data_IF_557491913434
#
_entry.id   IF_557491913434
#
_cell.length_a   1.000
_cell.length_b   1.000
_cell.length_c   1.000
_cell.angle_alpha   90.00
_cell.angle_beta   90.00
_cell.angle_gamma   90.00
#
_symmetry.space_group_name_H-M   'P 1'
#
loop_
_entity.id
_entity.type
_entity.pdbx_description
1 polymer ?
#
# COMPACT_ATOMS: atom_id res chain seq x y z
N UNK A 1 32.89 6.54 5.04
CA UNK A 1 32.22 6.18 6.33
C UNK A 1 31.09 5.55 5.03
N UNK A 2 30.54 3.97 4.97
CA UNK A 2 29.67 3.59 4.25
C UNK A 2 28.63 4.62 4.21
N UNK A 3 27.35 5.05 3.12
CA UNK A 3 26.04 5.94 3.79
C UNK A 3 25.42 4.87 3.97
N UNK A 4 25.17 4.71 5.84
CA UNK A 4 24.39 4.00 5.87
C UNK A 4 22.72 4.38 5.44
N UNK A 5 21.79 3.97 5.01
CA UNK A 5 20.22 4.12 4.45
C UNK A 5 19.68 4.06 5.72
N UNK A 6 19.26 5.08 6.38
CA UNK A 6 18.43 5.49 7.86
C UNK A 6 16.98 4.91 7.72
N UNK A 7 16.62 4.66 5.99
CA UNK A 7 15.51 4.79 6.15
C UNK A 7 14.77 3.24 6.34
N UNK A 8 15.98 2.34 6.41
CA UNK A 8 16.04 1.17 6.33
C UNK A 8 15.34 0.41 8.25
N UNK A 9 15.48 1.76 9.03
CA UNK A 9 14.87 1.91 10.46
C UNK A 9 13.74 2.10 10.19
N UNK A 10 13.13 2.61 9.22
CA UNK A 10 11.70 3.05 9.37
C UNK A 10 10.29 2.07 9.16
N UNK A 11 11.19 0.76 9.08
CA UNK A 11 10.23 -0.32 8.91
C UNK A 11 10.13 -1.13 10.68
N UNK A 12 11.66 -1.25 11.24
CA UNK A 12 11.46 -1.41 12.73
C UNK A 12 10.51 -0.75 13.15
N UNK A 13 10.76 0.91 13.48
CA UNK A 13 10.33 1.94 13.96
C UNK A 13 8.69 1.67 13.62
N UNK A 14 8.02 1.76 12.35
CA UNK A 14 6.25 1.28 11.91
C UNK A 14 5.86 -0.21 13.03
N UNK A 15 6.75 -0.83 13.01
CA UNK A 15 6.34 -2.27 13.96
C UNK A 15 6.56 -1.90 14.91
N UNK A 16 7.67 -1.37 15.74
CA UNK A 16 7.03 -0.58 16.79
C UNK A 16 5.70 0.53 17.60
N UNK A 17 5.84 1.08 16.73
CA UNK A 17 3.98 2.01 17.27
C UNK A 17 3.13 1.33 16.83
N UNK A 18 3.05 0.46 15.51
CA UNK A 18 1.94 -0.71 16.05
C UNK A 18 1.55 -1.32 16.77
N UNK A 19 2.84 -2.17 17.45
CA UNK A 19 2.78 -3.05 18.72
C UNK A 19 1.93 -1.97 19.95
N UNK A 20 2.75 -0.95 20.25
CA UNK A 20 2.53 0.41 21.06
C UNK A 20 0.74 0.72 21.02
N UNK A 21 0.62 1.22 19.78
CA UNK A 21 -1.06 1.11 19.45
C UNK A 21 -2.11 -0.15 19.68
N UNK A 22 -1.42 -1.20 19.72
CA UNK A 22 -2.36 -2.45 19.81
C UNK A 22 -2.32 -2.79 21.19
N UNK A 23 -1.19 -2.49 22.10
CA UNK A 23 -1.03 -2.77 23.68
C UNK A 23 -2.03 -1.40 24.12
N UNK A 24 -2.15 -0.51 23.66
CA UNK A 24 -3.13 0.48 24.22
C UNK A 24 -4.77 0.01 23.58
N UNK A 25 -5.07 -0.25 22.70
CA UNK A 25 -6.01 -0.72 22.21
C UNK A 25 -6.65 -1.90 23.22
N UNK A 26 -5.27 -2.88 23.51
CA UNK A 26 -6.14 -3.64 24.86
C UNK A 26 -6.38 -2.96 26.05
N UNK A 27 -5.83 -2.19 26.61
CA UNK A 27 -5.79 -1.52 27.66
C UNK A 27 -6.80 -0.76 27.74
N UNK A 28 -6.93 0.25 26.54
CA UNK A 28 -8.62 1.06 26.48
C UNK A 28 -9.53 -0.08 26.30
N UNK A 29 -9.80 -1.80 26.16
CA UNK A 29 -10.44 -2.56 25.84
C UNK A 29 -11.17 -2.29 24.60
N UNK A 30 -10.13 -1.73 23.30
CA UNK A 30 -11.06 -1.61 22.17
C UNK A 30 -10.12 -2.39 21.19
N UNK A 31 -10.23 -3.59 21.54
CA UNK A 31 -9.62 -5.21 20.52
C UNK A 31 -10.19 -4.16 19.19
N UNK A 32 -11.65 -4.09 19.05
CA UNK A 32 -12.35 -3.92 17.83
C UNK A 32 -11.44 -3.51 16.65
N UNK A 33 -10.32 -2.70 16.90
CA UNK A 33 -9.96 -1.77 16.00
C UNK A 33 -8.90 -2.19 15.09
N UNK A 34 -8.75 -3.78 15.53
CA UNK A 34 -7.90 -4.59 14.79
C UNK A 34 -8.52 -5.93 14.49
N UNK A 35 -8.52 -6.11 13.09
CA UNK A 35 -9.36 -7.51 12.31
C UNK A 35 -7.81 -7.67 12.01
N UNK A 36 -7.71 -9.66 12.27
CA UNK A 36 -6.26 -10.23 11.62
C UNK A 36 -6.14 -10.13 10.07
N UNK A 37 -7.37 -10.46 9.70
CA UNK A 37 -6.72 -10.61 8.24
C UNK A 37 -6.95 -9.03 7.64
N UNK A 38 -7.71 -7.82 7.83
CA UNK A 38 -7.18 -7.05 7.23
C UNK A 38 -5.86 -6.35 7.85
N UNK A 39 -5.41 -6.52 8.99
CA UNK A 39 -3.66 -6.52 9.58
C UNK A 39 -3.07 -7.02 8.42
N UNK A 40 -2.79 -7.92 8.22
CA UNK A 40 -2.15 -9.08 7.43
C UNK A 40 -2.36 -8.39 6.02
N UNK A 41 -3.31 -8.38 5.20
CA UNK A 41 -3.44 -7.40 3.80
C UNK A 41 -3.08 -5.99 3.93
N UNK A 42 -2.62 -5.57 5.04
CA UNK A 42 -2.75 -3.91 5.01
C UNK A 42 -1.18 -3.68 5.46
N UNK A 43 -0.62 -4.87 5.54
CA UNK A 43 1.14 -4.99 6.49
C UNK A 43 1.43 -5.47 5.21
N UNK A 44 0.88 -6.33 4.38
CA UNK A 44 0.85 -6.68 2.96
C UNK A 44 1.60 -5.85 1.62
N UNK A 45 0.40 -5.16 2.29
CA UNK A 45 0.32 -3.58 0.64
C UNK A 45 1.91 -2.68 1.07
N UNK A 46 1.96 -2.38 2.43
CA UNK A 46 2.90 -1.49 2.73
C UNK A 46 3.86 -1.93 2.64
N UNK A 47 4.42 -3.16 2.93
CA UNK A 47 5.72 -4.02 1.99
C UNK A 47 6.19 -3.87 1.16
N UNK A 48 4.96 -4.18 -0.18
CA UNK A 48 4.80 -3.74 -1.42
C UNK A 48 5.50 -2.61 -1.64
N UNK A 49 4.58 -1.37 -1.21
CA UNK A 49 4.91 0.20 -1.58
C UNK A 49 6.37 0.28 -0.92
N UNK A 50 6.51 -0.22 0.23
CA UNK A 50 7.94 -0.09 0.55
C UNK A 50 9.35 -0.47 -0.59
N UNK A 51 9.19 -1.96 -0.83
CA UNK A 51 9.89 -2.26 -1.76
C UNK A 51 10.17 -1.61 -3.18
N UNK A 52 8.82 -0.89 -3.26
CA UNK A 52 8.77 -0.45 -4.61
C UNK A 52 9.65 1.08 -4.75
N UNK A 53 9.28 1.22 -3.93
CA UNK A 53 9.85 2.95 -3.70
C UNK A 53 10.90 2.82 -3.48
N UNK A 54 11.47 2.07 -3.39
CA UNK A 54 13.33 2.15 -3.20
C UNK A 54 13.81 2.15 -4.96
N UNK A 55 12.85 1.75 -5.82
CA UNK A 55 13.17 1.63 -7.59
C UNK A 55 12.81 2.74 -7.75
N UNK A 56 11.32 3.54 -6.99
CA UNK A 56 10.82 4.30 -7.87
C UNK A 56 11.61 6.12 -7.51
N UNK A 57 11.76 5.81 -5.94
CA UNK A 57 12.75 7.00 -5.09
C UNK A 57 14.24 7.84 -5.62
N UNK A 58 14.62 6.37 -6.14
CA UNK A 58 16.05 6.67 -6.80
C UNK A 58 15.91 7.55 -8.24
N UNK A 59 15.01 6.81 -9.14
CA UNK A 59 14.74 7.80 -10.56
C UNK A 59 14.21 9.05 -10.08
N UNK A 60 13.22 9.25 -9.11
CA UNK A 60 12.38 10.57 -9.26
C UNK A 60 13.67 11.65 -8.16
N UNK A 61 14.63 11.21 -7.69
CA UNK A 61 15.65 11.69 -6.88
C UNK A 61 16.12 12.54 -8.57
N UNK A 62 16.63 11.86 -9.21
CA UNK A 62 17.47 11.88 -10.30
C UNK A 62 16.53 13.12 -10.79
N UNK A 63 15.36 12.97 -11.17
CA UNK A 63 14.01 13.52 -12.11
C UNK A 63 14.21 15.39 -10.93
N UNK A 64 14.20 15.28 -10.26
CA UNK A 64 13.82 16.33 -8.99
C UNK A 64 15.79 17.38 -9.80
N UNK A 65 16.66 16.60 -9.04
CA UNK A 65 17.86 17.47 -9.03
C UNK A 65 18.03 18.11 -11.23
N UNK A 66 17.61 16.89 -12.02
CA UNK A 66 16.73 17.48 -13.49
C UNK A 66 16.12 18.75 -13.70
N UNK A 67 14.96 18.58 -13.05
CA UNK A 67 14.03 19.98 -12.65
C UNK A 67 14.64 20.93 -12.21
N UNK A 68 15.34 21.01 -11.34
CA UNK A 68 16.00 21.82 -10.48
C UNK A 68 17.45 22.91 -11.31
N UNK A 69 18.22 21.75 -12.05
CA UNK A 69 19.33 22.39 -12.34
C UNK A 69 19.10 23.31 -13.58
N UNK A 70 17.96 22.54 -14.26
CA UNK A 70 18.01 22.95 -15.66
C UNK A 70 16.51 23.62 -16.48
N UNK A 71 15.27 23.63 -14.95
CA UNK A 71 14.32 24.16 -15.25
C UNK A 71 13.44 25.05 -14.24
N UNK A 72 14.42 25.06 -12.92
CA UNK A 72 13.50 25.96 -11.73
C UNK A 72 13.34 27.71 -12.27
N UNK A 73 12.64 28.42 -11.83
CA UNK A 73 12.42 29.84 -12.11
C UNK A 73 12.66 30.41 -11.21
N UNK A 74 12.72 30.06 -10.15
CA UNK A 74 14.01 30.93 -8.95
C UNK A 74 14.61 30.51 -8.23
N UNK A 75 15.90 31.28 -8.10
CA UNK A 75 16.57 30.85 -6.93
C UNK A 75 16.51 30.71 -5.41
N UNK A 76 15.49 29.71 -4.92
CA UNK A 76 15.36 29.92 -3.56
C UNK A 76 16.30 29.42 -2.92
N UNK A 77 16.80 30.56 -1.91
CA UNK A 77 17.73 30.58 -0.46
C UNK A 77 17.13 29.41 0.41
N UNK A 78 17.86 28.70 0.85
CA UNK A 78 17.45 27.57 2.09
C UNK A 78 17.71 28.54 3.86
N UNK A 79 16.85 28.90 3.61
CA UNK A 79 16.32 30.15 5.33
C UNK A 79 15.36 29.18 6.13
N UNK A 80 15.05 29.86 6.88
CA UNK A 80 14.31 29.41 8.20
C UNK A 80 12.41 29.41 7.50
N UNK A 81 12.60 30.80 6.90
CA UNK A 81 11.26 31.60 6.07
C UNK A 81 10.47 30.68 5.20
N UNK A 82 12.14 30.01 4.09
CA UNK A 82 11.71 29.43 3.02
C UNK A 82 11.27 27.95 3.45
N UNK A 83 11.87 27.41 4.66
CA UNK A 83 11.49 26.00 4.93
C UNK A 83 9.73 26.30 5.45
N UNK A 84 9.46 27.04 6.06
CA UNK A 84 7.89 27.04 6.24
C UNK A 84 7.32 27.81 4.90
N UNK A 85 7.43 28.31 4.36
CA UNK A 85 7.32 28.36 3.10
C UNK A 85 6.90 26.91 2.32
N UNK A 86 8.16 25.85 2.14
CA UNK A 86 7.90 24.86 1.72
C UNK A 86 6.73 23.81 2.58
N UNK A 87 6.71 24.04 3.77
CA UNK A 87 5.68 23.40 4.42
C UNK A 87 4.35 23.62 3.80
N UNK A 88 4.30 24.67 3.77
CA UNK A 88 2.86 25.06 3.20
C UNK A 88 2.78 24.74 1.79
N UNK A 89 3.76 25.11 0.96
CA UNK A 89 3.38 24.60 -0.51
C UNK A 89 3.24 22.96 -0.75
N UNK A 90 4.26 22.63 0.55
CA UNK A 90 3.94 20.65 0.16
C UNK A 90 2.78 20.22 0.40
N UNK A 91 2.49 20.69 1.45
CA UNK A 91 0.97 20.47 1.65
C UNK A 91 -0.05 21.13 1.17
N UNK A 92 0.14 22.24 0.49
CA UNK A 92 -1.20 22.71 -0.87
C UNK A 92 -1.20 21.61 -2.03
N UNK A 93 -0.05 20.78 -2.45
CA UNK A 93 0.44 20.23 -3.40
C UNK A 93 -0.25 18.97 -2.86
N UNK A 94 -0.08 18.59 -1.89
CA UNK A 94 -0.79 17.19 -1.06
C UNK A 94 -2.20 17.34 -1.27
N UNK A 95 -2.75 18.20 -0.73
CA UNK A 95 -3.96 18.71 -1.16
C UNK A 95 -4.77 18.32 -2.29
N UNK A 96 -4.09 19.04 -3.51
CA UNK A 96 -4.57 19.21 -5.11
C UNK A 96 -4.23 17.25 -5.10
N UNK A 97 -2.96 17.11 -5.05
CA UNK A 97 -3.02 15.49 -5.40
C UNK A 97 -3.99 14.61 -4.81
N UNK A 98 -4.30 14.57 -3.13
CA UNK A 98 -5.26 13.67 -2.33
C UNK A 98 -6.46 14.11 -3.40
N UNK A 99 -7.32 15.63 -3.55
CA UNK A 99 -8.33 15.83 -3.78
C UNK A 99 -8.94 15.29 -5.19
N UNK A 100 -7.95 15.27 -5.86
CA UNK A 100 -8.20 15.02 -7.65
C UNK A 100 -7.83 13.23 -7.37
N UNK A 101 -6.93 12.73 -6.30
CA UNK A 101 -7.01 11.51 -6.26
C UNK A 101 -8.63 10.67 -5.89
N UNK A 102 -9.64 11.57 -5.30
CA UNK A 102 -10.87 11.17 -4.98
C UNK A 102 -11.57 11.41 -6.13
N UNK A 103 -11.68 12.87 -6.68
CA UNK A 103 -12.54 13.28 -8.18
C UNK A 103 -12.28 12.42 -9.36
N UNK A 104 -11.14 11.83 -9.34
CA UNK A 104 -10.80 11.37 -11.05
C UNK A 104 -10.24 9.64 -10.87
N UNK A 105 -10.75 8.96 -11.57
CA UNK A 105 -10.99 7.62 -11.65
C UNK A 105 -9.01 7.18 -12.02
N UNK A 106 -8.72 7.81 -12.81
CA UNK A 106 -7.24 7.34 -13.14
C UNK A 106 -6.60 7.52 -11.78
N UNK A 107 -6.32 8.78 -10.56
CA UNK A 107 -5.71 8.96 -9.52
C UNK A 107 -6.73 8.27 -8.27
N UNK A 108 -7.83 7.84 -8.38
CA UNK A 108 -8.64 6.93 -7.58
C UNK A 108 -8.08 5.60 -7.35
N UNK A 109 -7.66 4.88 -8.89
CA UNK A 109 -7.25 3.69 -9.16
C UNK A 109 -5.80 3.07 -7.95
N UNK A 110 -5.32 4.58 -8.45
CA UNK A 110 -3.80 4.15 -7.37
C UNK A 110 -4.32 4.73 -5.77
N UNK A 111 -5.17 5.25 -5.59
CA UNK A 111 -5.96 5.55 -4.67
C UNK A 111 -6.80 4.72 -3.77
N UNK A 112 -7.54 4.46 -4.08
CA UNK A 112 -8.79 3.62 -3.55
C UNK A 112 -8.22 2.33 -2.62
N UNK A 113 -7.12 1.74 -2.85
CA UNK A 113 -6.54 0.68 -2.34
C UNK A 113 -6.42 1.62 -0.33
N UNK A 114 -6.10 2.80 -0.27
CA UNK A 114 -6.29 3.22 1.34
C UNK A 114 -7.07 2.96 1.53
N UNK A 115 -8.18 3.01 0.97
CA UNK A 115 -9.50 3.42 1.59
C UNK A 115 -10.21 2.24 1.73
N UNK A 116 -9.70 0.50 1.53
CA UNK A 116 -10.55 -0.36 1.61
C UNK A 116 -10.25 -0.61 2.68
N UNK A 117 -9.66 -0.70 4.17
CA UNK A 117 -9.71 -0.94 5.28
C UNK A 117 -10.95 -0.78 6.68
N UNK A 118 -12.12 -1.39 6.70
CA UNK A 118 -12.94 -1.17 7.18
C UNK A 118 -12.62 -0.55 8.80
N UNK A 119 -10.89 -0.97 9.12
CA UNK A 119 -10.32 -0.62 10.32
C UNK A 119 -9.82 1.04 10.78
N UNK A 120 -8.91 1.83 11.14
CA UNK A 120 -8.55 2.50 11.23
C UNK A 120 -7.33 2.55 12.00
N UNK A 121 -6.80 2.17 11.84
CA UNK A 121 -5.17 2.38 12.81
C UNK A 121 -4.32 2.16 12.15
N UNK A 122 -3.37 2.16 12.98
CA UNK A 122 -1.84 2.35 11.91
C UNK A 122 -1.30 1.47 10.72
N UNK A 123 -2.16 0.23 10.96
CA UNK A 123 -1.66 -0.66 9.77
C UNK A 123 -2.14 0.06 8.73
N UNK A 124 -3.82 0.27 8.50
CA UNK A 124 -4.38 1.16 7.44
C UNK A 124 -3.55 2.36 6.76
N UNK A 125 -2.59 3.30 8.05
CA UNK A 125 -1.82 3.79 7.27
C UNK A 125 -1.05 3.22 6.01
N UNK A 126 -0.15 1.96 6.50
CA UNK A 126 0.55 1.61 5.31
C UNK A 126 0.01 0.98 3.86
N UNK A 127 -1.44 1.09 4.21
CA UNK A 127 -1.42 0.31 3.08
C UNK A 127 -1.82 1.77 1.95
N UNK A 128 -0.58 1.79 1.30
CA UNK A 128 -0.56 2.24 0.09
C UNK A 128 -0.21 1.71 -1.20
N UNK A 129 -0.51 2.13 -2.38
CA UNK A 129 -0.17 1.30 -3.64
C UNK A 129 0.94 2.09 -4.48
N UNK A 130 1.59 0.98 -5.06
CA UNK A 130 2.76 0.69 -5.53
C UNK A 130 2.58 1.59 -6.90
N UNK A 131 1.73 1.87 -7.63
CA UNK A 131 1.47 3.06 -8.19
C UNK A 131 1.23 4.45 -7.92
N UNK A 132 0.42 4.45 -6.64
CA UNK A 132 0.05 6.02 -6.01
C UNK A 132 1.74 6.59 -5.75
N UNK A 133 2.77 5.64 -5.69
CA UNK A 133 4.23 6.39 -4.92
C UNK A 133 4.86 6.96 -6.28
N UNK A 134 4.53 6.32 -7.69
CA UNK A 134 4.85 6.89 -8.92
C UNK A 134 4.09 7.91 -9.23
N UNK A 135 2.72 8.05 -9.00
CA UNK A 135 1.79 9.39 -9.38
C UNK A 135 2.62 10.44 -8.23
N UNK A 136 2.38 10.17 -6.80
CA UNK A 136 2.34 11.13 -6.12
C UNK A 136 3.73 11.77 -6.09
N UNK A 137 4.96 11.15 -6.40
CA UNK A 137 5.68 11.51 -6.87
C UNK A 137 6.03 13.05 -7.89
N UNK A 138 5.39 12.65 -8.90
CA UNK A 138 5.27 12.99 -10.00
C UNK A 138 4.99 14.78 -9.66
N UNK A 139 3.95 14.54 -9.04
CA UNK A 139 3.07 16.22 -8.60
C UNK A 139 3.95 16.85 -7.81
N UNK A 140 4.89 16.40 -6.59
CA UNK A 140 6.25 17.25 -5.81
C UNK A 140 7.36 17.80 -7.21
N UNK A 141 7.12 17.04 -8.30
CA UNK A 141 7.95 18.05 -9.59
C UNK A 141 7.93 19.43 -9.67
N UNK A 142 6.70 19.76 -9.03
CA UNK A 142 6.50 21.42 -9.33
C UNK A 142 7.17 22.39 -8.26
N UNK A 143 7.88 21.44 -7.10
CA UNK A 143 8.41 22.26 -5.91
C UNK A 143 10.12 22.60 -6.62
N UNK A 144 10.65 21.44 -6.84
CA UNK A 144 12.05 22.00 -7.42
C UNK A 144 11.57 22.87 -8.97
N UNK A 145 10.84 22.65 -9.67
CA UNK A 145 10.92 23.65 -10.51
C UNK A 145 10.28 24.83 -10.40
N UNK A 146 9.79 25.18 -9.36
CA UNK A 146 9.54 26.51 -8.93
C UNK A 146 11.26 27.14 -7.89
N UNK A 147 11.69 25.86 -7.81
CA UNK A 147 13.12 26.64 -7.31
C UNK A 147 13.64 25.87 -6.24
N UNK A 148 12.82 24.74 -5.22
CA UNK A 148 13.02 24.32 -3.84
C UNK A 148 14.29 23.53 -3.97
N UNK A 149 15.33 23.60 -3.21
CA UNK A 149 16.33 22.50 -3.75
C UNK A 149 15.89 21.32 -3.57
N UNK A 150 16.38 20.17 -4.14
CA UNK A 150 15.51 18.87 -4.30
C UNK A 150 15.50 18.04 -2.99
N UNK A 151 16.62 18.08 -2.10
CA UNK A 151 16.79 17.67 -0.42
C UNK A 151 16.07 18.11 0.13
N UNK A 152 15.47 19.29 0.41
CA UNK A 152 14.42 20.26 0.84
C UNK A 152 12.98 19.73 0.66
N UNK A 153 12.87 19.29 -0.38
CA UNK A 153 11.64 18.56 -1.21
C UNK A 153 11.39 17.08 -0.41
N UNK A 154 12.46 16.16 -0.34
CA UNK A 154 12.62 14.80 -0.02
C UNK A 154 12.29 15.29 1.65
N UNK A 155 12.97 16.47 2.13
CA UNK A 155 13.07 15.92 3.88
C UNK A 155 11.44 16.64 3.92
N UNK A 156 10.98 17.67 3.30
CA UNK A 156 9.47 17.76 3.66
C UNK A 156 8.52 16.40 3.36
N UNK A 157 9.19 15.66 2.52
CA UNK A 157 7.77 14.45 1.79
C UNK A 157 7.89 13.37 2.97
N UNK A 158 9.24 13.40 3.83
CA UNK A 158 9.24 12.45 4.63
C UNK A 158 8.27 13.02 6.25
N UNK A 159 9.19 14.46 6.24
CA UNK A 159 8.21 14.68 7.68
C UNK A 159 6.38 14.91 7.30
N UNK A 160 6.02 15.00 6.37
CA UNK A 160 4.08 14.84 5.80
C UNK A 160 4.25 13.42 6.15
N UNK A 161 4.93 12.82 5.65
CA UNK A 161 4.38 10.89 5.47
C UNK A 161 4.66 10.29 7.34
N UNK A 162 5.56 10.91 7.98
CA UNK A 162 5.70 10.61 9.26
C UNK A 162 4.20 11.54 10.16
N UNK A 163 3.85 12.64 9.83
CA UNK A 163 2.53 13.20 9.94
C UNK A 163 1.02 12.50 9.95
N UNK A 164 1.20 12.37 8.75
CA UNK A 164 0.19 11.20 7.89
C UNK A 164 -0.01 10.11 8.53
N UNK A 165 1.28 9.17 9.17
CA UNK A 165 1.18 8.02 9.45
C UNK A 165 0.48 8.36 11.10
N UNK A 166 0.72 9.35 11.25
CA UNK A 166 0.32 9.22 13.08
C UNK A 166 -0.91 10.09 13.20
N UNK A 167 -1.73 10.46 12.13
CA UNK A 167 -3.55 10.76 11.80
C UNK A 167 -4.69 9.45 11.54
N UNK A 168 -3.76 7.88 11.35
CA UNK A 168 -4.61 6.89 10.92
C UNK A 168 -5.02 5.94 12.57
N UNK A 169 -5.48 6.94 13.58
CA UNK A 169 -5.66 5.92 14.71
C UNK A 169 -7.39 6.14 15.28
N UNK A 170 -7.90 5.01 15.53
CA UNK A 170 -8.87 5.21 16.91
C UNK A 170 -8.94 5.95 17.95
N UNK A 171 -7.32 5.51 18.59
CA UNK A 171 -7.55 5.87 19.98
C UNK A 171 -7.31 7.33 20.29
N UNK A 172 -6.91 7.88 19.65
CA UNK A 172 -6.92 9.50 20.08
C UNK A 172 -8.46 10.27 19.50
N UNK A 173 -9.11 10.81 20.70
CA UNK A 173 -10.23 11.75 20.25
C UNK A 173 -10.21 12.93 19.47
N UNK A 174 -11.18 13.62 19.79
CA UNK A 174 -11.51 14.98 18.46
C UNK A 174 -10.93 16.05 19.56
N UNK A 175 -9.91 16.59 19.61
CA UNK A 175 -9.55 17.36 19.82
C UNK A 175 -9.78 19.31 19.08
N UNK A 176 -10.84 19.47 19.08
CA UNK A 176 -11.36 20.71 18.40
C UNK A 176 -10.66 21.97 18.06
N UNK A 177 -9.95 22.36 19.31
CA UNK A 177 -8.65 23.49 19.11
C UNK A 177 -7.50 22.89 18.11
N UNK A 178 -6.86 22.11 17.81
CA UNK A 178 -6.24 21.79 17.37
C UNK A 178 -6.55 21.78 16.17
N UNK A 179 -7.84 21.16 15.56
CA UNK A 179 -8.09 20.89 14.28
C UNK A 179 -8.75 22.30 13.50
N UNK A 180 -8.80 23.42 14.08
CA UNK A 180 -8.97 24.76 13.59
C UNK A 180 -7.34 24.51 12.81
N UNK A 181 -6.29 23.95 13.13
CA UNK A 181 -5.21 24.45 11.93
C UNK A 181 -4.53 23.15 11.75
N UNK A 182 -4.69 21.99 12.31
CA UNK A 182 -4.18 20.85 12.32
C UNK A 182 -5.24 19.48 12.03
N UNK A 183 -4.63 18.77 11.04
CA UNK A 183 -5.16 17.76 10.24
C UNK A 183 -5.13 16.30 11.91
N UNK A 184 -6.03 16.31 12.60
CA UNK A 184 -5.98 14.86 13.57
C UNK A 184 -6.54 13.91 12.93
N UNK A 185 -6.34 12.95 14.07
CA UNK A 185 -6.72 11.10 13.76
C UNK A 185 -8.67 11.63 13.38
N UNK A 186 -9.07 12.53 14.59
CA UNK A 186 -10.49 12.79 14.26
C UNK A 186 -11.36 13.07 12.62
N UNK A 187 -10.29 14.03 12.20
CA UNK A 187 -10.21 14.61 11.07
C UNK A 187 -10.08 13.99 9.79
N UNK A 188 -8.85 13.14 9.92
CA UNK A 188 -8.97 12.30 8.49
C UNK A 188 -9.50 10.89 8.78
N UNK A 189 -9.92 10.97 10.42
CA UNK A 189 -10.93 9.31 9.68
C UNK A 189 -12.36 10.07 9.21
N UNK A 190 -12.60 11.16 9.82
CA UNK A 190 -13.77 11.22 8.36
C UNK A 190 -13.90 10.99 7.29
N UNK A 191 -12.26 11.44 6.99
CA UNK A 191 -11.82 11.56 5.17
C UNK A 191 -11.88 10.01 4.93
N UNK A 192 -11.30 8.94 5.82
CA UNK A 192 -11.59 7.41 5.53
C UNK A 192 -13.14 6.95 5.65
N UNK A 193 -14.00 8.02 5.78
CA UNK A 193 -15.47 7.19 6.21
C UNK A 193 -16.09 6.88 4.70
N UNK A 194 -16.83 6.16 5.11
CA UNK A 194 -17.67 5.79 4.23
C UNK A 194 -19.63 6.19 4.25
N UNK A 195 -19.50 6.59 4.87
CA UNK A 195 -20.84 7.42 5.38
C UNK A 195 -21.23 8.50 4.59
N UNK A 196 -22.25 8.73 3.56
CA UNK A 196 -22.38 10.02 2.70
C UNK A 196 -22.57 11.12 3.01
N UNK A 197 -22.15 11.45 4.36
CA UNK A 197 -21.99 12.92 4.85
C UNK A 197 -20.69 13.75 4.89
N UNK A 198 -19.94 12.45 4.81
CA UNK A 198 -18.46 12.22 5.16
C UNK A 198 -17.68 12.30 3.57
N UNK A 199 -18.56 11.74 2.66
CA UNK A 199 -17.92 11.22 1.34
C UNK A 199 -17.22 12.54 0.77
N UNK A 200 -15.91 12.71 0.33
CA UNK A 200 -15.13 13.50 -0.44
C UNK A 200 -14.56 14.97 0.12
N UNK A 201 -14.67 14.74 1.74
CA UNK A 201 -14.08 15.33 2.86
C UNK A 201 -12.75 15.69 3.15
N UNK A 202 -12.00 16.60 3.33
CA UNK A 202 -10.97 16.34 4.37
C UNK A 202 -9.73 15.89 4.17
N UNK A 203 -9.14 16.72 2.63
CA UNK A 203 -7.93 16.42 1.83
C UNK A 203 -6.66 16.81 2.16
N UNK A 204 -6.75 17.81 3.56
CA UNK A 204 -5.74 17.87 3.82
C UNK A 204 -4.78 16.88 4.48
N UNK A 205 -3.10 17.22 4.31
CA UNK A 205 -2.48 16.50 5.74
C UNK A 205 -1.86 16.87 6.62
N UNK A 206 -1.53 17.92 6.67
CA UNK A 206 -1.13 18.52 7.86
C UNK A 206 -2.13 19.58 8.02
N UNK A 207 -2.64 20.65 7.61
CA UNK A 207 -3.61 21.54 7.62
C UNK A 207 -4.82 21.16 7.35
N UNK A 208 -5.63 21.99 8.33
CA UNK A 208 -7.41 22.19 8.01
C UNK A 208 -7.57 23.25 7.18
N UNK A 209 -6.57 23.99 6.79
CA UNK A 209 -7.15 25.52 6.39
C UNK A 209 -7.32 25.65 4.72
N UNK A 210 -6.67 24.10 4.14
CA UNK A 210 -6.77 24.10 2.60
C UNK A 210 -8.45 23.21 2.51
N UNK A 211 -8.34 22.66 3.51
CA UNK A 211 -10.18 22.08 3.09
C UNK A 211 -11.56 22.94 3.34
N UNK A 212 -11.01 24.30 4.53
CA UNK A 212 -11.57 25.34 4.60
C UNK A 212 -11.76 26.29 3.76
N UNK A 213 -10.42 26.64 2.94
CA UNK A 213 -10.81 27.72 1.64
C UNK A 213 -11.40 27.06 0.46
N UNK A 214 -11.17 25.70 0.70
CA UNK A 214 -12.34 25.08 -0.51
C UNK A 214 -13.64 24.03 -0.23
N UNK A 215 -13.49 24.76 0.64
CA UNK A 215 -15.39 24.38 1.09
C UNK A 215 -14.74 22.89 1.12
N UNK A 216 -14.11 21.73 1.52
CA UNK A 216 -14.04 20.59 1.71
C UNK A 216 -14.02 20.32 3.30
N UNK A 217 -13.92 20.93 4.39
CA UNK A 217 -13.91 20.87 5.80
C UNK A 217 -15.05 19.79 5.90
N UNK A 218 -14.79 19.01 6.78
CA UNK A 218 -16.13 18.89 7.81
C UNK A 218 -15.73 17.84 8.76
N UNK A 219 -16.36 18.66 9.83
CA UNK A 219 -15.96 17.71 11.87
C UNK A 219 -16.51 16.00 11.56
N UNK A 220 -15.88 15.61 12.77
CA UNK A 220 -16.30 14.50 13.29
C UNK A 220 -17.56 14.85 13.77
N UNK A 221 -18.83 14.46 13.27
CA UNK A 221 -20.24 14.45 14.52
C UNK A 221 -20.85 13.25 14.91
N UNK A 222 -20.38 12.51 14.12
CA UNK A 222 -20.89 10.62 14.78
C UNK A 222 -19.56 10.04 14.24
N UNK A 223 -19.12 8.73 15.24
CA UNK A 223 -18.60 8.10 14.89
C UNK A 223 -18.15 7.59 13.72
N UNK A 224 -17.26 7.58 12.34
CA UNK A 224 -17.31 7.25 11.10
C UNK A 224 -17.55 5.89 10.88
N UNK A 225 -18.33 5.30 9.93
CA UNK A 225 -17.91 4.13 9.34
C UNK A 225 -16.65 3.87 8.67
N UNK A 226 -15.47 2.91 8.90
CA UNK A 226 -14.87 3.58 7.50
C UNK A 226 -14.76 1.84 6.55
N UNK A 227 -13.87 2.23 5.27
CA UNK A 227 -13.85 1.21 4.12
C UNK A 227 -14.51 2.15 2.90
N UNK A 228 -14.61 1.29 1.99
CA UNK A 228 -15.54 1.90 0.41
C UNK A 228 -16.93 1.97 1.12
N UNK A 229 -17.78 2.31 0.24
CA UNK A 229 -19.04 2.45 0.33
C UNK A 229 -19.94 0.84 -0.07
N UNK A 230 -18.37 0.57 -1.25
CA UNK A 230 -18.69 -0.83 -1.72
C UNK A 230 -17.85 -1.62 -1.57
N UNK A 231 -17.65 -2.32 -0.12
CA UNK A 231 -16.69 -2.85 0.33
C UNK A 231 -16.32 -4.38 -0.79
N UNK A 232 -14.57 -4.01 -0.93
CA UNK A 232 -13.99 -5.29 -2.31
C UNK A 232 -14.17 -6.59 -1.55
N UNK A 233 -14.58 -6.78 -0.17
CA UNK A 233 -14.48 -8.23 0.68
C UNK A 233 -13.99 -9.41 -0.28
N UNK A 234 -12.41 -8.78 -0.37
CA UNK A 234 -11.33 -9.68 -0.65
C UNK A 234 -10.32 -9.58 -0.73
N UNK A 235 -9.28 -10.41 0.34
CA UNK A 235 -7.82 -10.42 0.79
C UNK A 235 -6.83 -10.73 -0.63
N UNK A 236 -7.39 -11.04 -1.93
CA UNK A 236 -6.49 -11.17 -2.94
C UNK A 236 -5.38 -10.05 -2.95
N UNK A 237 -4.12 -10.32 -2.36
CA UNK A 237 -3.20 -8.87 -2.89
C UNK A 237 -3.05 -8.33 -4.42
N UNK A 238 -3.29 -8.93 -5.62
CA UNK A 238 -3.38 -8.96 -6.54
C UNK A 238 -4.59 -8.16 -7.06
N UNK A 239 -5.64 -8.35 -6.49
CA UNK A 239 -6.97 -8.07 -6.57
C UNK A 239 -7.18 -6.60 -6.58
N UNK A 240 -6.95 -6.43 -4.54
CA UNK A 240 -6.89 -5.54 -4.38
C UNK A 240 -6.21 -4.00 -5.02
N UNK A 241 -4.53 -4.85 -5.74
CA UNK A 241 -4.10 -3.44 -6.17
C UNK A 241 -4.88 -3.20 -7.72
N UNK A 242 -5.24 -4.08 -8.47
CA UNK A 242 -5.63 -4.17 -9.79
C UNK A 242 -7.20 -3.92 -9.81
N UNK A 243 -8.26 -4.32 -9.22
CA UNK A 243 -9.37 -4.45 -9.32
C UNK A 243 -9.98 -3.14 -10.45
N UNK A 244 -9.86 -1.93 -9.52
CA UNK A 244 -10.26 -0.57 -10.16
C UNK A 244 -9.75 -0.69 -11.16
N UNK A 245 -7.94 -0.52 -11.93
CA UNK A 245 -7.91 -0.21 -13.38
C UNK A 245 -8.30 -1.48 -14.22
N UNK A 246 -8.98 -2.65 -13.98
CA UNK A 246 -9.88 -3.33 -14.50
C UNK A 246 -11.43 -2.74 -14.57
N UNK A 247 -11.58 -2.14 -14.06
CA UNK A 247 -13.23 -1.45 -13.42
C UNK A 247 -13.41 -0.64 -14.37
N UNK A 248 -11.80 0.40 -14.65
CA UNK A 248 -12.28 1.18 -15.84
C UNK A 248 -11.63 0.98 -17.11
N UNK A 249 -11.01 -0.25 -17.58
CA UNK A 249 -10.68 -0.81 -18.79
C UNK A 249 -12.35 -1.00 -18.95
N UNK A 250 -12.59 -2.30 -18.06
CA UNK A 250 -14.16 -2.37 -18.74
C UNK A 250 -15.39 -1.63 -18.69
N UNK A 251 -15.66 -0.34 -18.53
CA UNK A 251 -16.17 0.98 -19.04
C UNK A 251 -15.53 1.56 -19.99
N UNK A 252 -14.26 1.65 -20.12
CA UNK A 252 -14.32 2.39 -21.68
C UNK A 252 -13.90 1.14 -22.50
N UNK A 253 -14.27 0.08 -22.44
CA UNK A 253 -14.14 -1.35 -23.61
C UNK A 253 -15.71 -0.78 -24.00
N UNK A 254 -17.25 -0.82 -22.66
CA UNK A 254 -18.43 -0.78 -22.95
C UNK A 254 -18.71 1.01 -23.68
N UNK A 255 -17.66 2.04 -23.30
CA UNK A 255 -18.20 3.07 -23.99
C UNK A 255 -17.60 2.97 -25.24
N UNK A 256 -18.79 4.42 -25.65
CA UNK A 256 -18.27 4.69 -27.31
C UNK A 256 -18.20 5.61 -27.46
N UNK A 257 -17.23 5.92 -28.82
CA UNK A 257 -16.22 7.40 -28.87
C UNK A 257 -15.59 7.96 -27.70
N UNK A 258 -14.30 8.68 -28.45
CA UNK A 258 -13.90 9.54 -27.82
C UNK A 258 -14.06 10.49 -26.22
N UNK A 259 -14.55 10.79 -26.40
CA UNK A 259 -15.58 11.49 -25.62
C UNK A 259 -16.28 10.56 -24.01
N UNK A 260 -16.41 10.11 -24.57
CA UNK A 260 -16.96 8.88 -23.19
C UNK A 260 -15.94 8.00 -22.72
N UNK A 261 -15.23 7.21 -23.54
CA UNK A 261 -13.60 6.70 -23.33
C UNK A 261 -12.90 7.62 -22.47
N UNK A 262 -12.77 8.91 -22.93
CA UNK A 262 -11.89 10.05 -22.21
C UNK A 262 -12.83 10.23 -20.69
N UNK A 263 -14.14 9.81 -20.52
CA UNK A 263 -14.79 10.13 -19.35
C UNK A 263 -14.32 8.55 -18.41
N UNK A 264 -14.22 7.64 -19.03
CA UNK A 264 -14.12 6.50 -18.38
C UNK A 264 -12.96 6.59 -17.63
N UNK A 265 -12.33 7.34 -18.19
CA UNK A 265 -10.55 7.27 -17.62
C UNK A 265 -10.66 8.32 -16.30
N UNK A 266 -10.43 9.62 -16.84
CA UNK A 266 -10.66 10.96 -16.43
C UNK A 266 -11.71 11.33 -15.86
N UNK A 267 -12.77 11.00 -15.51
CA UNK A 267 -14.19 11.61 -15.33
C UNK A 267 -13.97 10.78 -13.73
N UNK A 268 -15.03 11.68 -12.73
CA UNK A 268 -15.33 10.89 -11.35
C UNK A 268 -15.59 9.37 -11.12
N UNK A 269 -15.02 8.95 -10.18
CA UNK A 269 -15.38 7.62 -9.41
C UNK A 269 -16.91 7.86 -9.83
N UNK A 270 -17.70 9.08 -8.95
CA UNK A 270 -19.16 8.77 -8.75
C UNK A 270 -20.11 8.06 -9.55
N UNK A 271 -19.06 8.25 -11.12
CA UNK A 271 -20.48 7.90 -12.03
C UNK A 271 -19.64 6.27 -12.95
N UNK A 272 -18.94 5.28 -11.67
CA UNK A 272 -18.90 4.31 -12.26
C UNK A 272 -19.50 3.16 -12.49
N UNK A 273 -19.81 2.03 -13.33
CA UNK A 273 -21.12 1.53 -13.55
C UNK A 273 -21.37 0.38 -12.33
N UNK A 274 -21.49 0.57 -11.97
CA UNK A 274 -22.04 -0.37 -10.15
C UNK A 274 -22.09 -2.10 -10.56
N UNK A 275 -22.68 -2.18 -12.08
CA UNK A 275 -22.63 -2.98 -12.49
C UNK A 275 -21.22 -4.34 -12.94
N UNK A 276 -19.93 -3.44 -12.91
CA UNK A 276 -19.01 -3.83 -13.47
C UNK A 276 -17.99 -4.49 -12.38
N UNK A 277 -17.70 -4.01 -11.22
CA UNK A 277 -17.25 -4.89 -9.96
C UNK A 277 -17.49 -6.22 -10.20
N UNK A 278 -19.22 -6.65 -9.72
CA UNK A 278 -19.54 -7.78 -9.40
C UNK A 278 -19.21 -8.45 -10.77
N UNK A 279 -19.62 -8.28 -11.88
CA UNK A 279 -19.37 -8.88 -12.70
C UNK A 279 -17.50 -9.44 -13.00
N UNK A 280 -17.04 -8.63 -12.89
CA UNK A 280 -15.45 -8.55 -12.59
C UNK A 280 -14.78 -9.89 -11.52
N UNK A 281 -15.66 -9.91 -10.34
CA UNK A 281 -14.98 -10.37 -9.56
C UNK A 281 -15.88 -11.96 -9.61
N UNK A 282 -16.98 -12.07 -10.24
CA UNK A 282 -17.60 -13.54 -10.47
C UNK A 282 -16.43 -13.88 -11.96
N UNK A 283 -15.89 -13.30 -12.47
CA UNK A 283 -14.88 -13.58 -13.49
C UNK A 283 -13.89 -13.96 -12.66
N UNK A 284 -13.01 -13.53 -11.68
CA UNK A 284 -11.46 -13.85 -11.58
C UNK A 284 -11.35 -14.08 -9.91
N UNK A 285 -12.30 -14.60 -9.14
CA UNK A 285 -12.56 -14.71 -7.99
C UNK A 285 -13.69 -15.95 -7.59
N UNK A 286 -13.71 -16.42 -8.68
CA UNK A 286 -14.78 -17.59 -8.96
C UNK A 286 -15.09 -19.11 -7.76
N UNK A 287 -13.57 -19.02 -6.99
CA UNK A 287 -13.27 -20.00 -5.99
C UNK A 287 -13.46 -19.21 -4.66
N UNK A 288 -14.45 -18.85 -4.22
CA UNK A 288 -14.39 -18.19 -2.67
C UNK A 288 -14.58 -19.09 -1.90
N UNK A 289 -14.07 -19.49 -1.05
CA UNK A 289 -13.97 -20.40 -0.14
C UNK A 289 -14.29 -19.47 1.06
N UNK A 290 -15.20 -20.39 2.26
CA UNK A 290 -16.29 -20.03 2.77
C UNK A 290 -15.70 -19.02 4.24
N UNK A 291 -16.14 -17.86 3.81
CA UNK A 291 -15.15 -16.28 4.84
C UNK A 291 -15.13 -16.79 6.24
N UNK A 292 -15.73 -17.43 6.68
CA UNK A 292 -16.37 -17.81 7.81
C UNK A 292 -15.05 -18.64 8.66
N UNK A 293 -14.18 -19.58 7.89
CA UNK A 293 -13.60 -20.70 7.97
C UNK A 293 -12.18 -20.07 8.64
N UNK A 294 -11.97 -20.38 10.32
CA UNK A 294 -10.82 -20.00 11.22
C UNK A 294 -9.85 -20.02 10.55
N UNK A 295 -9.08 -19.14 10.26
CA UNK A 295 -7.51 -20.01 9.43
C UNK A 295 -6.53 -20.73 10.43
N UNK A 296 -6.25 -22.07 9.72
CA UNK A 296 -5.77 -22.96 10.69
C UNK A 296 -4.21 -22.04 11.14
N UNK A 297 -3.75 -21.92 10.40
CA UNK A 297 -1.90 -21.39 10.86
C UNK A 297 -2.40 -19.55 10.55
N UNK A 298 -2.60 -18.95 11.39
CA UNK A 298 -2.43 -17.71 11.88
C UNK A 298 -0.66 -17.82 11.72
N UNK A 299 0.09 -18.13 12.53
CA UNK A 299 1.09 -18.28 12.98
C UNK A 299 2.03 -18.08 11.52
N UNK A 300 1.53 -18.81 10.78
CA UNK A 300 2.31 -19.18 9.75
C UNK A 300 2.42 -17.32 8.60
N UNK A 301 1.04 -16.95 8.38
CA UNK A 301 1.53 -15.41 8.20
C UNK A 301 2.08 -14.49 9.08
N UNK A 302 2.04 -14.34 10.00
CA UNK A 302 2.71 -13.81 11.22
C UNK A 302 4.40 -14.10 10.36
N UNK A 303 4.88 -14.97 10.40
CA UNK A 303 6.11 -15.57 10.33
C UNK A 303 6.12 -14.65 8.70
N UNK A 304 5.66 -15.20 7.75
CA UNK A 304 5.65 -15.03 6.75
C UNK A 304 6.61 -13.01 6.31
N UNK A 305 5.17 -12.37 7.11
CA UNK A 305 5.69 -10.73 6.84
C UNK A 305 6.25 -10.79 7.79
N UNK A 306 7.51 -10.97 9.07
CA UNK A 306 8.17 -10.95 9.69
C UNK A 306 10.00 -11.07 8.51
N UNK A 307 9.33 -12.12 8.32
CA UNK A 307 10.31 -12.97 7.08
C UNK A 307 11.00 -11.21 6.13
N UNK A 308 9.49 -11.22 5.53
CA UNK A 308 9.47 -10.04 4.30
C UNK A 308 9.92 -9.01 5.37
N UNK A 309 9.71 -8.66 6.07
CA UNK A 309 9.76 -7.26 6.63
C UNK A 309 11.52 -7.25 7.06
N UNK A 310 11.82 -8.07 7.61
CA UNK A 310 13.44 -8.62 7.64
C UNK A 310 14.14 -8.50 6.37
N UNK A 311 14.00 -8.79 5.25
CA UNK A 311 14.61 -8.70 3.98
C UNK A 311 14.57 -7.71 3.69
N UNK A 312 13.35 -6.92 3.69
CA UNK A 312 12.96 -5.58 3.14
C UNK A 312 14.01 -4.63 3.78
N UNK A 313 13.83 -4.61 5.36
CA UNK A 313 14.96 -3.98 6.06
C UNK A 313 16.37 -4.25 5.89
N UNK A 314 16.83 -5.47 5.45
CA UNK A 314 18.05 -5.96 5.33
C UNK A 314 18.01 -5.46 3.39
N UNK A 315 17.55 -5.88 2.39
CA UNK A 315 17.74 -4.98 1.15
C UNK A 315 17.73 -3.51 1.46
N UNK A 316 16.72 -2.83 1.99
CA UNK A 316 17.12 -1.22 1.91
C UNK A 316 18.16 -0.84 2.52
N UNK A 317 19.06 -1.72 3.71
CA UNK A 317 20.53 -0.85 4.02
C UNK A 317 21.08 -1.08 3.04
N UNK A 318 21.44 -2.39 2.24
CA UNK A 318 22.47 -2.76 1.27
C UNK A 318 21.78 -2.50 -0.08
N UNK A 319 20.63 -1.88 -0.45
CA UNK A 319 20.01 -1.11 -1.81
C UNK A 319 21.05 -1.28 -2.78
N UNK A 320 21.95 0.31 -2.05
CA UNK A 320 23.11 0.74 -3.12
C UNK A 320 24.13 0.22 -3.73
N UNK A 321 24.75 -0.66 -3.02
CA UNK A 321 25.34 -1.94 -2.89
C UNK A 321 24.93 -3.29 -3.86
N UNK A 322 24.35 -3.87 -3.86
CA UNK A 322 23.65 -4.83 -4.58
C UNK A 322 23.52 -5.08 -5.95
N UNK A 323 24.06 -6.18 -6.99
CA UNK A 323 23.74 -5.65 -8.11
C UNK A 323 22.21 -6.09 -8.75
N UNK A 324 22.09 -5.88 -9.85
CA UNK A 324 20.86 -5.70 -10.71
C UNK A 324 20.38 -6.92 -10.06
N UNK A 325 20.74 -8.36 -10.36
CA UNK A 325 20.02 -9.37 -10.65
C UNK A 325 19.31 -9.44 -8.88
N UNK A 326 19.84 -9.81 -8.10
CA UNK A 326 20.14 -9.61 -6.57
C UNK A 326 18.52 -9.06 -6.19
N UNK A 327 18.46 -7.36 -6.82
CA UNK A 327 17.90 -6.23 -6.73
C UNK A 327 15.87 -7.25 -7.15
N UNK A 328 15.99 -7.59 -8.01
CA UNK A 328 15.22 -8.88 -9.04
C UNK A 328 14.91 -9.89 -8.15
N UNK A 329 15.75 -10.38 -7.57
CA UNK A 329 15.25 -11.76 -6.75
C UNK A 329 14.70 -11.40 -5.51
N UNK A 330 15.46 -10.59 -4.89
CA UNK A 330 14.81 -10.03 -3.49
C UNK A 330 13.72 -9.80 -3.56
N UNK A 331 13.18 -8.65 -4.82
CA UNK A 331 11.99 -8.02 -5.24
C UNK A 331 11.16 -9.17 -5.85
N UNK A 332 11.48 -10.15 -6.30
CA UNK A 332 10.84 -11.49 -6.87
C UNK A 332 9.97 -12.07 -5.61
N UNK A 333 11.05 -12.88 -4.96
CA UNK A 333 10.33 -13.41 -3.39
C UNK A 333 9.96 -12.93 -2.24
N UNK A 334 10.03 -11.48 -2.31
CA UNK A 334 9.09 -10.43 -1.28
C UNK A 334 7.32 -10.59 -2.04
N UNK A 335 7.50 -10.07 -3.11
CA UNK A 335 6.06 -10.32 -3.90
C UNK A 335 5.28 -11.61 -4.00
N UNK A 336 5.69 -12.50 -4.41
CA UNK A 336 5.41 -13.60 -4.17
C UNK A 336 5.37 -14.17 -2.82
N UNK A 337 5.91 -13.94 -1.65
CA UNK A 337 5.37 -14.02 -0.69
C UNK A 337 4.03 -13.15 0.14
N UNK A 338 4.26 -12.01 -0.35
CA UNK A 338 2.95 -11.68 -0.20
C UNK A 338 1.70 -11.53 -0.69
N UNK A 339 1.81 -12.10 -2.35
CA UNK A 339 0.73 -12.63 -2.92
C UNK A 339 0.32 -13.95 -2.11
N UNK A 340 1.05 -14.85 -1.75
CA UNK A 340 0.54 -16.11 -0.67
C UNK A 340 0.21 -15.72 0.13
N UNK A 341 0.17 -14.88 1.10
CA UNK A 341 -0.28 -14.16 2.05
C UNK A 341 -1.75 -13.98 1.53
N UNK A 342 -2.28 -12.64 0.79
CA UNK A 342 -2.86 -12.92 0.32
C UNK A 342 -4.00 -14.08 0.19
N UNK A 343 -3.46 -14.96 -0.70
CA UNK A 343 -4.20 -15.87 -1.23
C UNK A 343 -4.46 -17.21 -0.20
N UNK A 344 -3.63 -17.24 0.90
CA UNK A 344 -4.16 -17.95 1.61
C UNK A 344 -5.19 -17.33 2.74
N UNK A 345 -5.08 -15.93 2.77
CA UNK A 345 -6.58 -15.43 3.54
C UNK A 345 -7.61 -16.06 2.57
N UNK A 346 -7.57 -15.91 1.73
CA UNK A 346 -8.43 -16.71 0.83
C UNK A 346 -8.67 -18.17 0.00
N UNK A 347 -7.87 -18.91 0.73
CA UNK A 347 -7.85 -20.25 1.15
C UNK A 347 -7.61 -20.50 -0.20
N UNK A 348 -6.97 -20.23 -1.41
CA UNK A 348 -6.70 -20.81 -2.96
C UNK A 348 -6.22 -21.52 -3.08
N UNK A 349 -5.94 -22.93 -3.45
CA UNK A 349 -6.07 -24.00 -4.02
C UNK A 349 -4.49 -23.99 -4.77
N UNK A 350 -4.65 -23.53 -5.76
CA UNK A 350 -2.76 -22.96 -6.37
C UNK A 350 -2.02 -22.33 -5.81
N UNK A 351 -2.07 -21.85 -4.59
CA UNK A 351 -0.85 -21.46 -3.27
C UNK A 351 0.40 -22.25 -3.58
N UNK A 352 0.13 -23.46 -3.84
CA UNK A 352 0.82 -24.42 -3.61
C UNK A 352 2.02 -24.54 -4.62
N UNK A 353 1.81 -24.15 -5.92
CA UNK A 353 2.20 -24.00 -7.17
C UNK A 353 3.29 -22.72 -6.30
N UNK A 354 2.61 -21.47 -5.84
CA UNK A 354 3.49 -20.20 -5.47
C UNK A 354 4.79 -20.60 -5.11
N UNK A 355 4.28 -21.56 -3.65
CA UNK A 355 5.16 -21.92 -2.81
C UNK A 355 6.18 -22.49 -3.28
N UNK A 356 6.04 -24.04 -4.05
CA UNK A 356 7.10 -24.65 -5.45
C UNK A 356 7.81 -23.61 -5.40
N UNK A 357 7.68 -22.34 -6.37
CA UNK A 357 7.84 -21.42 -7.24
C UNK A 357 8.88 -21.16 -6.53
N UNK A 358 8.28 -20.47 -5.31
CA UNK A 358 9.33 -19.71 -4.29
C UNK A 358 10.65 -20.43 -3.84
N UNK A 359 10.43 -21.64 -3.29
CA UNK A 359 11.34 -22.48 -3.19
C UNK A 359 12.38 -22.80 -4.68
N UNK A 360 11.88 -22.84 -5.18
CA UNK A 360 12.94 -23.29 -6.66
C UNK A 360 13.82 -21.98 -7.18
N UNK A 361 13.26 -20.71 -7.01
CA UNK A 361 13.82 -19.91 -6.93
C UNK A 361 14.88 -19.64 -6.00
N UNK A 362 14.79 -19.66 -4.41
CA UNK A 362 15.67 -19.70 -3.64
C UNK A 362 16.95 -20.85 -3.61
N UNK A 363 16.38 -21.83 -4.15
CA UNK A 363 17.47 -23.16 -4.09
C UNK A 363 18.25 -22.98 -5.31
N UNK A 364 17.81 -22.14 -6.61
CA UNK A 364 18.40 -21.84 -8.07
C UNK A 364 19.04 -20.48 -7.74
N UNK A 365 19.08 -19.45 -6.91
CA UNK A 365 19.68 -18.28 -6.31
C UNK A 365 21.03 -18.97 -5.81
N UNK A 366 20.95 -19.71 -4.81
CA UNK A 366 21.96 -20.20 -4.09
C UNK A 366 22.82 -21.01 -4.79
N UNK A 367 22.31 -21.81 -5.51
CA UNK A 367 22.94 -22.61 -6.80
C UNK A 367 23.99 -21.50 -7.71
N UNK A 368 23.38 -20.62 -7.78
CA UNK A 368 24.00 -19.32 -8.57
C UNK A 368 25.19 -18.92 -8.02
N UNK A 369 24.55 -18.20 -7.27
CA UNK A 369 25.97 -18.20 -5.91
C UNK A 369 27.15 -18.87 -5.72
N UNK A 370 26.72 -19.89 -5.80
CA UNK A 370 28.43 -21.15 -5.17
C UNK A 370 29.01 -21.43 -6.45
N UNK A 371 28.31 -20.92 -8.47
CA UNK A 371 29.42 -21.66 -9.26
C UNK A 371 28.28 -23.10 -9.57
N UNK A 372 27.55 -23.15 -9.04
CA UNK A 372 26.99 -24.58 -8.96
C UNK A 372 25.59 -24.97 -10.20
N UNK A 373 25.37 -23.77 -11.34
CA UNK A 373 25.05 -23.77 -12.12
C UNK A 373 24.34 -24.89 -12.98
N UNK A 374 25.21 -25.89 -13.26
CA UNK A 374 24.77 -27.47 -13.80
C UNK A 374 23.55 -28.32 -12.74
N UNK A 375 24.35 -27.84 -11.62
CA UNK A 375 22.75 -28.27 -10.58
C UNK A 375 21.56 -27.59 -10.62
N UNK A 376 20.86 -26.69 -11.71
CA UNK A 376 19.90 -26.03 -11.51
C UNK A 376 18.58 -26.58 -11.52
N UNK A 377 19.01 -28.15 -12.35
CA UNK A 377 17.39 -29.21 -12.66
C UNK A 377 17.56 -29.70 -11.33
N UNK A 378 18.22 -29.63 -10.65
CA UNK A 378 18.13 -30.85 -9.24
C UNK A 378 17.04 -30.28 -8.65
N UNK A 379 16.77 -29.42 -7.78
CA UNK A 379 15.78 -28.43 -7.06
C UNK A 379 14.37 -29.03 -7.74
N UNK A 380 14.34 -29.00 -9.13
CA UNK A 380 13.03 -29.05 -9.60
C UNK A 380 12.63 -30.76 -10.17
N UNK A 381 13.59 -31.35 -10.19
CA UNK A 381 13.62 -33.22 -10.29
C UNK A 381 12.92 -33.31 -8.96
N UNK A 382 13.81 -33.04 -8.19
CA UNK A 382 13.56 -33.12 -6.51
C UNK A 382 12.14 -32.85 -5.85
N UNK A 383 11.75 -31.40 -6.55
CA UNK A 383 10.20 -31.52 -6.39
C UNK A 383 9.27 -32.13 -7.19
N UNK A 384 9.53 -32.34 -8.16
CA UNK A 384 8.41 -33.47 -8.97
C UNK A 384 8.31 -34.83 -8.12
N UNK A 385 9.75 -35.63 -8.11
CA UNK A 385 9.72 -36.49 -7.01
C UNK A 385 9.33 -36.74 -5.93
N UNK A 386 8.96 -35.63 -5.21
CA UNK A 386 8.69 -35.48 -3.85
C UNK A 386 6.91 -35.43 -3.65
N UNK A 387 6.71 -34.44 -5.54
CA UNK A 387 5.29 -34.42 -5.26
C UNK A 387 4.60 -35.83 -5.82
N UNK A 388 5.15 -36.48 -6.54
CA UNK A 388 4.67 -37.56 -7.34
C UNK A 388 4.80 -39.24 -6.02
N UNK A 389 5.93 -39.02 -4.78
CA UNK A 389 5.82 -39.94 -3.86
C UNK A 389 4.88 -39.58 -2.88
N UNK A 390 5.07 -38.50 -2.15
CA UNK A 390 3.80 -37.67 -0.89
C UNK A 390 3.05 -37.06 -1.39
N UNK A 391 2.33 -36.72 -2.52
CA UNK A 391 1.21 -36.46 -3.01
C UNK A 391 1.71 -34.97 -2.06
N UNK A 392 2.33 -33.92 -1.90
CA UNK A 392 2.50 -32.99 -1.54
C UNK A 392 1.40 -32.08 -1.42
N UNK A 393 0.78 -31.56 -2.11
CA UNK A 393 -0.03 -30.76 -3.14
C UNK A 393 -1.52 -31.28 -1.87
N UNK A 394 -1.90 -32.44 -2.34
CA UNK A 394 -2.86 -32.77 -1.46
C UNK A 394 -2.11 -32.92 0.05
N UNK A 395 -1.57 -32.97 0.59
CA UNK A 395 -1.03 -32.76 2.26
C UNK A 395 -1.04 -31.37 2.92
N UNK A 396 -0.55 -30.64 1.71
CA UNK A 396 -0.89 -28.59 2.08
C UNK A 396 -2.46 -28.55 1.94
N UNK A 397 -2.49 -28.86 1.03
CA UNK A 397 -4.27 -28.16 0.76
C UNK A 397 -4.67 -28.86 2.08
N UNK A 398 -4.91 -30.23 2.30
CA UNK A 398 -5.01 -30.53 3.76
C UNK A 398 -5.34 -29.66 5.02
N UNK A 399 -3.94 -29.43 4.73
CA UNK A 399 -3.32 -28.75 6.15
C UNK A 399 -3.62 -27.19 5.95
N UNK A 400 -3.43 -26.59 5.39
CA UNK A 400 -3.63 -25.36 5.32
C UNK A 400 -5.35 -24.73 4.76
N UNK A 401 -5.58 -25.16 4.26
CA UNK A 401 -7.07 -25.23 3.43
C UNK A 401 -7.85 -25.92 4.25
N UNK A 402 -8.74 -26.00 5.43
CA UNK A 402 -9.45 -26.60 6.11
C UNK A 402 -10.67 -27.27 5.38
N UNK A 403 -10.19 -28.42 4.65
CA UNK A 403 -11.31 -29.06 4.16
C UNK A 403 -11.56 -30.01 5.32
N UNK A 404 -12.72 -29.54 6.06
CA UNK A 404 -13.42 -30.99 6.65
C UNK A 404 -13.55 -31.81 5.79
N UNK A 405 -13.22 -32.78 5.85
CA UNK A 405 -13.48 -34.37 5.87
C UNK A 405 -15.19 -34.13 5.65
N UNK A 406 -16.15 -33.87 4.58
CA UNK A 406 -17.86 -34.23 4.68
C UNK A 406 -17.72 -35.71 5.25
N UNK A 407 -17.70 -35.69 6.31
CA UNK A 407 -18.65 -36.96 7.03
C UNK A 407 -20.49 -37.16 6.89
#
# INVERSE_FOLDING_TARGET
>A
MKNINFLAFAMPAFFLFLFLEYKLAQRKKRPEIFNYESSVSNISIGIAERLINLFVAASFYQLYYLIYDDYRIFDVPSNFLVWIALILATDFVWYWYHRLGHEVNFFWAAHIVHHHSEEFNFTAAARITTFQAIIRTGFWCILPFVGFHPTMVITMLIVHGAYSFFTHTQLVGKIKWLEYIFVTPSVHGVHHASDEKYLDKNYGDMFTFWDRLFGTFQEEEEKPKYGLTHPLKSYSFLWQHFHYYFEIYELWRRSKGFKARWKAVFGSPAHMDQDIRPTLEKRFLQDKSNPHQRLRFRNYLYIQLGICTLLLTVFTYYFDHLEAYDKIFVLSIIIITLINCGAILEQRKWIYYLEYTRIFMITTYFLYERDLTIFFFVPLVIMIFAEQLFSLSKYYQNMILQLESAE
#
